data_IF_072437633230
#
_entry.id   IF_072437633230
#
_cell.length_a   1.000
_cell.length_b   1.000
_cell.length_c   1.000
_cell.angle_alpha   90.00
_cell.angle_beta   90.00
_cell.angle_gamma   90.00
#
_symmetry.space_group_name_H-M   'P 1'
#
loop_
_entity.id
_entity.type
_entity.pdbx_description
1 polymer ?
#
# COMPACT_ATOMS: atom_id res chain seq x y z
N UNK A 1 -5.81 -3.91 -23.96
CA UNK A 1 -6.95 -3.97 -22.44
C UNK A 1 -5.78 -4.68 -21.45
N UNK A 2 -5.55 -3.47 -20.86
CA UNK A 2 -4.95 -4.09 -19.18
C UNK A 2 -5.94 -5.42 -18.12
N UNK A 3 -5.10 -6.06 -17.91
CA UNK A 3 -5.82 -7.43 -17.43
C UNK A 3 -5.56 -6.67 -15.51
N UNK A 4 -6.61 -7.91 -15.04
CA UNK A 4 -6.84 -7.99 -13.22
C UNK A 4 -5.25 -7.79 -13.29
N UNK A 5 -4.49 -8.43 -13.05
CA UNK A 5 -3.16 -8.95 -12.51
C UNK A 5 -2.29 -7.59 -13.16
N UNK A 6 -2.35 -7.29 -14.26
CA UNK A 6 -1.56 -5.65 -14.74
C UNK A 6 -1.62 -4.89 -13.73
N UNK A 7 -3.50 -4.44 -13.59
CA UNK A 7 -3.74 -3.51 -12.85
C UNK A 7 -3.29 -3.45 -11.39
N UNK A 8 -3.29 -4.66 -10.86
CA UNK A 8 -2.88 -5.11 -9.32
C UNK A 8 -0.93 -4.62 -9.00
N UNK A 9 -0.51 -5.31 -10.29
CA UNK A 9 0.63 -5.11 -10.05
C UNK A 9 1.09 -3.34 -10.24
N UNK A 10 0.80 -2.67 -11.20
CA UNK A 10 0.70 -1.39 -11.06
C UNK A 10 0.31 -0.68 -9.86
N UNK A 11 -0.87 -1.07 -9.51
CA UNK A 11 -1.17 -0.63 -8.23
C UNK A 11 -0.25 -0.66 -6.83
N UNK A 12 0.41 -2.30 -7.17
CA UNK A 12 1.85 -2.79 -5.96
C UNK A 12 2.82 -1.96 -6.51
N UNK A 13 3.12 -1.37 -7.52
CA UNK A 13 4.32 -0.60 -7.77
C UNK A 13 4.15 0.45 -6.94
N UNK A 14 2.83 1.24 -7.52
CA UNK A 14 2.67 2.53 -6.48
C UNK A 14 3.46 2.69 -5.01
N UNK A 15 1.93 1.32 -4.07
CA UNK A 15 2.16 1.27 -3.13
C UNK A 15 3.79 0.64 -2.68
N UNK A 16 4.42 0.14 -3.21
CA UNK A 16 5.87 -0.25 -3.07
C UNK A 16 6.79 1.27 -2.71
N UNK A 17 6.15 1.91 -3.74
CA UNK A 17 7.37 3.16 -3.85
C UNK A 17 7.42 4.06 -2.50
N UNK A 18 5.93 3.97 -1.76
CA UNK A 18 6.01 4.72 -0.17
C UNK A 18 6.56 4.22 0.73
N UNK A 19 7.36 5.14 1.37
CA UNK A 19 8.37 4.67 2.78
C UNK A 19 7.44 4.49 4.07
N UNK A 20 6.80 3.59 4.22
CA UNK A 20 6.00 3.46 5.15
C UNK A 20 6.97 2.46 6.08
N UNK A 21 7.96 2.41 6.74
CA UNK A 21 8.61 1.49 7.19
C UNK A 21 8.24 1.63 8.77
N UNK A 22 8.74 0.89 9.07
CA UNK A 22 8.00 0.84 11.14
C UNK A 22 9.01 -0.09 11.92
N UNK A 23 9.61 0.93 12.65
CA UNK A 23 10.08 1.58 12.68
C UNK A 23 10.53 2.47 11.70
N UNK A 24 10.84 3.18 10.95
CA UNK A 24 10.57 5.15 12.38
C UNK A 24 9.13 5.21 12.25
N UNK A 25 8.42 4.65 11.17
CA UNK A 25 7.06 5.23 11.57
C UNK A 25 6.48 6.52 11.28
N UNK A 26 7.17 7.20 10.23
CA UNK A 26 7.38 8.70 9.90
C UNK A 26 6.16 8.33 8.95
N UNK A 27 4.90 7.97 8.84
CA UNK A 27 3.98 8.15 7.86
C UNK A 27 2.90 9.16 8.25
N UNK A 28 2.60 9.77 7.60
CA UNK A 28 1.87 11.10 6.68
C UNK A 28 0.25 10.53 6.98
N UNK A 29 -0.55 11.40 7.02
CA UNK A 29 -1.62 11.74 5.89
C UNK A 29 -1.66 11.68 4.42
N UNK A 30 -0.69 12.31 3.70
CA UNK A 30 -0.72 12.37 2.47
C UNK A 30 -0.53 10.93 1.83
N UNK A 31 0.88 11.38 0.86
CA UNK A 31 1.27 10.29 0.05
C UNK A 31 0.92 8.93 -0.31
N UNK A 32 0.83 7.97 0.70
CA UNK A 32 0.02 6.52 0.40
C UNK A 32 -1.24 6.20 0.20
N UNK A 33 -1.44 7.75 1.42
CA UNK A 33 -3.48 7.59 1.86
C UNK A 33 -3.71 8.78 0.32
N UNK A 34 -2.72 9.35 -0.16
CA UNK A 34 -3.72 10.62 -1.25
C UNK A 34 -3.62 9.68 -2.59
N UNK A 35 -2.62 8.67 -2.89
CA UNK A 35 -2.79 7.74 -4.05
C UNK A 35 -4.34 6.66 -3.65
N UNK A 36 -4.28 6.21 -2.63
CA UNK A 36 -5.19 5.47 -2.17
C UNK A 36 -6.84 6.11 -2.49
N UNK A 37 -6.76 7.64 -1.80
CA UNK A 37 -8.07 8.41 -1.77
C UNK A 37 -8.07 8.67 -3.33
N UNK A 38 -7.77 8.61 -4.40
CA UNK A 38 -7.66 8.94 -5.83
C UNK A 38 -8.08 7.77 -6.19
N UNK A 39 -7.61 6.70 -5.63
CA UNK A 39 -8.39 4.91 -6.34
C UNK A 39 -9.49 4.65 -5.81
N UNK A 40 -10.12 5.04 -5.17
CA UNK A 40 -11.52 4.92 -4.53
C UNK A 40 -12.49 6.01 -4.85
N UNK A 41 -12.85 6.07 -6.28
CA UNK A 41 -14.33 7.13 -6.42
C UNK A 41 -15.40 6.28 -5.59
N UNK A 42 -16.20 7.75 -5.43
CA UNK A 42 -17.80 6.66 -4.83
C UNK A 42 -17.23 6.10 -3.49
N UNK A 43 -16.50 6.20 -2.65
CA UNK A 43 -16.53 6.19 -1.24
C UNK A 43 -16.49 6.86 -0.57
N UNK A 44 -16.70 7.38 0.59
CA UNK A 44 -16.38 8.37 1.73
C UNK A 44 -15.48 7.40 2.25
N UNK A 45 -14.00 8.52 2.56
CA UNK A 45 -13.31 7.99 2.66
C UNK A 45 -12.35 9.43 3.66
N UNK A 46 -12.20 8.28 4.82
CA UNK A 46 -11.71 9.40 6.16
C UNK A 46 -10.13 9.01 6.36
N UNK A 47 -9.17 9.84 6.41
CA UNK A 47 -8.15 9.78 7.07
C UNK A 47 -7.51 9.98 8.22
N UNK A 48 -7.19 9.07 9.14
CA UNK A 48 -7.14 9.75 10.61
C UNK A 48 -5.83 9.86 10.94
N UNK A 49 -5.14 10.47 11.82
CA UNK A 49 -3.89 10.95 12.03
C UNK A 49 -4.03 10.28 13.81
N UNK A 50 -3.60 9.40 14.15
CA UNK A 50 -3.97 9.28 15.73
C UNK A 50 -2.29 9.32 16.80
N UNK A 51 -1.64 10.02 15.89
CA UNK A 51 -0.56 10.75 16.54
C UNK A 51 1.02 9.80 15.96
N UNK A 52 2.36 10.38 16.30
CA UNK A 52 3.07 9.14 16.60
C UNK A 52 3.43 8.17 14.97
N UNK A 53 2.83 9.54 14.17
CA UNK A 53 3.36 8.39 12.25
C UNK A 53 2.13 7.03 12.47
N UNK A 54 1.29 7.14 13.06
CA UNK A 54 0.01 6.11 13.13
C UNK A 54 -1.25 6.18 12.58
N UNK A 55 -1.20 6.50 11.19
CA UNK A 55 -1.88 6.63 10.29
C UNK A 55 -3.79 5.38 10.11
N UNK A 56 -4.38 5.69 9.40
CA UNK A 56 -5.68 4.93 9.18
C UNK A 56 -6.18 5.78 8.55
N UNK A 57 -7.32 4.44 6.79
CA UNK A 57 -7.66 5.22 6.15
C UNK A 57 -9.13 4.25 6.11
N UNK A 58 -10.17 4.85 6.18
CA UNK A 58 -11.31 4.31 6.30
C UNK A 58 -12.20 4.12 5.20
N UNK A 59 -12.75 3.88 4.41
CA UNK A 59 -13.27 3.88 3.00
C UNK A 59 -14.54 3.02 3.08
N UNK A 60 -15.61 3.07 2.90
CA UNK A 60 -17.22 3.05 2.73
C UNK A 60 -18.12 3.42 1.34
N UNK A 61 -18.41 2.71 0.66
CA UNK A 61 -19.67 2.67 -0.08
C UNK A 61 -21.26 2.20 0.47
N UNK A 62 -22.22 2.51 -0.32
CA UNK A 62 -23.19 1.85 0.05
C UNK A 62 -23.70 0.92 1.28
N UNK A 63 -24.12 0.37 1.75
CA UNK A 63 -24.93 -0.74 2.85
C UNK A 63 -23.20 -2.02 2.78
N UNK A 64 -22.12 -1.98 3.06
CA UNK A 64 -21.56 -3.08 2.66
C UNK A 64 -21.52 -3.74 3.64
N UNK A 65 -21.60 -5.18 3.48
CA UNK A 65 -21.98 -6.64 4.05
C UNK A 65 -20.46 -7.38 4.14
N UNK A 66 -19.23 -6.38 3.39
CA UNK A 66 -17.48 -7.16 3.34
C UNK A 66 -16.86 -5.59 4.15
N UNK A 67 -16.01 -6.37 4.87
CA UNK A 67 -14.65 -5.45 5.41
C UNK A 67 -13.90 -6.14 4.83
N UNK A 68 -12.74 -5.31 4.21
CA UNK A 68 -11.59 -5.92 3.93
C UNK A 68 -10.78 -4.68 4.59
N UNK A 69 -9.58 -5.60 5.38
CA UNK A 69 -8.69 -5.02 6.19
C UNK A 69 -7.42 -5.44 6.24
N UNK A 70 -6.42 -4.39 5.54
CA UNK A 70 -5.09 -4.65 5.49
C UNK A 70 -4.16 -3.90 6.27
N UNK A 71 -2.52 -3.53 6.57
CA UNK A 71 -2.13 -2.51 6.89
C UNK A 71 -1.13 -2.06 5.49
N UNK A 72 -0.61 -1.37 6.03
CA UNK A 72 0.26 -0.52 5.08
C UNK A 72 1.51 0.10 5.30
N UNK A 73 1.94 -0.37 6.72
CA UNK A 73 3.13 -0.33 6.96
C UNK A 73 3.95 -1.41 6.96
N UNK A 74 5.31 -1.58 7.15
CA UNK A 74 5.86 -2.66 6.35
C UNK A 74 7.25 -2.59 7.60
N UNK A 75 7.88 -3.74 7.84
CA UNK A 75 9.09 -4.17 8.98
C UNK A 75 10.40 -2.75 7.80
N UNK A 76 11.52 -2.70 8.64
CA UNK A 76 12.45 -2.18 8.42
C UNK A 76 13.24 -2.84 6.78
N UNK A 77 13.75 -1.91 5.89
CA UNK A 77 14.53 -3.13 4.99
C UNK A 77 15.88 -3.54 5.73
N UNK A 78 16.43 -4.43 5.46
CA UNK A 78 17.96 -4.67 5.84
C UNK A 78 19.21 -4.56 4.70
N UNK A 79 20.46 -4.62 5.09
CA UNK A 79 21.42 -4.32 4.02
C UNK A 79 21.35 -5.27 3.32
N UNK A 80 20.69 -6.27 3.30
CA UNK A 80 20.95 -7.60 2.25
C UNK A 80 20.18 -7.44 0.86
N UNK A 81 19.27 -6.23 0.86
CA UNK A 81 18.42 -5.73 -0.70
C UNK A 81 19.87 -5.42 -1.65
N UNK A 82 19.44 -6.22 -2.53
CA UNK A 82 20.43 -6.24 -4.00
C UNK A 82 19.50 -5.03 -4.79
N UNK A 83 19.33 -4.53 -4.75
CA UNK A 83 18.58 -3.30 -5.28
C UNK A 83 17.17 -2.18 -4.43
N UNK A 84 16.47 -1.35 -4.92
CA UNK A 84 16.00 -0.37 -3.80
C UNK A 84 14.77 -1.48 -3.39
N UNK A 85 14.53 -1.56 -1.74
CA UNK A 85 13.41 -1.75 -1.31
C UNK A 85 12.08 -1.53 -2.05
N UNK A 86 12.14 0.06 -2.27
CA UNK A 86 10.97 0.81 -2.46
C UNK A 86 10.57 0.63 -4.48
N UNK A 87 11.31 -0.27 -5.16
CA UNK A 87 10.90 -0.30 -6.74
C UNK A 87 10.82 -1.75 -6.57
N UNK A 88 9.56 -1.65 -7.29
CA UNK A 88 8.86 -2.96 -7.26
C UNK A 88 10.03 -3.75 -8.60
N UNK A 89 10.42 -4.68 -8.62
CA UNK A 89 10.62 -5.69 -9.45
C UNK A 89 9.69 -6.90 -10.16
N UNK A 90 10.01 -6.95 -10.71
CA UNK A 90 8.89 -7.92 -11.76
C UNK A 90 9.28 -8.98 -12.91
N UNK A 91 9.38 -10.11 -12.77
CA UNK A 91 9.98 -11.26 -13.48
C UNK A 91 8.54 -12.25 -13.78
N UNK A 92 8.31 -13.09 -14.71
CA UNK A 92 7.93 -14.10 -15.00
C UNK A 92 7.02 -14.73 -13.51
N UNK A 93 7.86 -14.98 -12.54
CA UNK A 93 7.66 -15.73 -11.66
C UNK A 93 6.96 -15.07 -10.47
N UNK A 94 7.81 -13.84 -10.15
CA UNK A 94 8.13 -13.12 -8.74
C UNK A 94 8.07 -11.18 -9.03
N UNK A 95 7.27 -10.85 -7.73
CA UNK A 95 7.09 -9.55 -7.98
C UNK A 95 8.02 -9.09 -6.83
N UNK A 96 9.16 -8.35 -6.21
CA UNK A 96 10.35 -7.71 -5.12
C UNK A 96 10.04 -6.53 -4.63
N UNK A 97 9.67 -6.55 -3.21
CA UNK A 97 9.61 -5.04 -3.01
C UNK A 97 9.33 -5.23 -1.53
N UNK A 98 9.55 -4.32 -0.55
CA UNK A 98 9.26 -4.18 0.51
C UNK A 98 7.81 -3.94 0.95
N UNK A 99 7.49 -5.22 1.46
CA UNK A 99 6.32 -5.28 2.10
C UNK A 99 5.59 -5.92 0.70
N UNK A 100 5.68 -5.76 -0.14
CA UNK A 100 5.32 -6.41 -1.06
C UNK A 100 4.16 -8.08 -0.85
N UNK A 101 4.76 -8.94 0.33
CA UNK A 101 4.37 -9.99 0.27
C UNK A 101 3.50 -9.44 1.97
N UNK A 102 3.74 -8.43 2.45
CA UNK A 102 3.35 -8.37 4.11
C UNK A 102 2.85 -7.19 4.08
N UNK A 103 1.56 -6.36 3.80
CA UNK A 103 1.07 -6.94 2.64
C UNK A 103 0.03 -6.12 1.92
N UNK A 104 1.24 -5.35 0.69
CA UNK A 104 0.96 -4.38 0.04
C UNK A 104 0.41 -5.14 -1.58
N UNK A 105 0.82 -6.55 -1.69
CA UNK A 105 0.12 -7.11 -2.47
C UNK A 105 -1.07 -7.58 -2.22
N UNK A 106 -1.89 -7.52 -1.25
CA UNK A 106 -3.26 -7.58 -0.95
C UNK A 106 -3.54 -6.37 -1.25
N UNK A 107 -3.39 -5.78 -0.55
CA UNK A 107 -3.89 -4.45 -0.52
C UNK A 107 -4.21 -3.69 -1.85
N UNK A 108 -3.25 -4.19 -3.02
CA UNK A 108 -3.37 -3.27 -3.97
C UNK A 108 -3.96 -4.56 -5.16
N UNK A 109 -4.47 -6.05 -4.58
CA UNK A 109 -5.65 -6.67 -5.27
C UNK A 109 -7.23 -6.13 -4.74
#
# INVERSE_FOLDING_TARGET
MTSLLDATLDHLRALVSFDTRNPPRAIGTGGIFDYLRARLPGFDVRVTDHGAGAVSLYAVRGKPKLLFNVHLDTVPDSPHWSASPFELRVDAERAVGLGACDIKGAAAA
#
